data_IF_008448790971
#
_entry.id   IF_008448790971
#
_cell.length_a   1.000
_cell.length_b   1.000
_cell.length_c   1.000
_cell.angle_alpha   90.00
_cell.angle_beta   90.00
_cell.angle_gamma   90.00
#
_symmetry.space_group_name_H-M   'P 1'
#
loop_
_entity.id
_entity.type
_entity.pdbx_description
1 polymer ?
#
# COMPACT_ATOMS: atom_id res chain seq x y z
N UNK A 1 3.07 -34.83 -7.16
CA UNK A 1 2.48 -33.89 -7.75
C UNK A 1 2.13 -32.40 -6.76
N UNK A 2 3.11 -31.42 -7.01
CA UNK A 2 3.68 -30.46 -6.19
C UNK A 2 2.63 -29.45 -7.38
N UNK A 3 1.74 -28.58 -6.47
CA UNK A 3 1.30 -27.74 -6.88
C UNK A 3 2.27 -26.29 -7.66
N UNK A 4 1.97 -26.60 -9.19
CA UNK A 4 2.52 -25.28 -9.74
C UNK A 4 1.96 -24.20 -9.08
N UNK A 5 3.07 -23.20 -8.38
CA UNK A 5 2.67 -22.03 -8.27
C UNK A 5 2.34 -21.01 -9.79
N UNK A 6 1.20 -20.63 -10.04
CA UNK A 6 1.42 -19.73 -10.66
C UNK A 6 2.22 -18.38 -10.30
N UNK A 7 3.02 -17.87 -11.04
CA UNK A 7 4.02 -16.76 -10.95
C UNK A 7 2.33 -15.21 -10.92
N UNK A 8 1.78 -15.39 -9.81
CA UNK A 8 1.04 -14.24 -9.97
C UNK A 8 2.16 -13.61 -8.65
N UNK A 9 2.42 -12.10 -9.22
CA UNK A 9 3.51 -11.20 -8.21
C UNK A 9 3.51 -11.71 -6.74
N UNK A 10 4.17 -11.71 -6.02
CA UNK A 10 4.48 -11.94 -4.47
C UNK A 10 3.60 -10.72 -4.03
N UNK A 11 2.85 -10.93 -3.41
CA UNK A 11 2.42 -9.59 -2.74
C UNK A 11 3.29 -8.70 -1.86
N UNK A 12 4.64 -9.32 -1.51
CA UNK A 12 5.13 -8.38 -1.56
C UNK A 12 6.29 -7.55 -1.37
N UNK A 13 6.51 -8.59 -3.11
CA UNK A 13 7.30 -7.66 -4.22
C UNK A 13 6.07 -6.39 -4.67
N UNK A 14 5.10 -6.63 -4.76
CA UNK A 14 4.25 -5.49 -5.07
C UNK A 14 4.38 -4.66 -4.24
N UNK A 15 4.53 -4.69 -2.56
CA UNK A 15 4.37 -3.42 -1.62
C UNK A 15 5.85 -3.23 -2.01
N UNK A 16 6.78 -3.79 -2.28
CA UNK A 16 8.01 -3.21 -2.29
C UNK A 16 8.31 -2.23 -3.33
N UNK A 17 7.52 -2.66 -4.26
CA UNK A 17 7.87 -1.58 -5.07
C UNK A 17 6.77 -0.39 -5.04
N UNK A 18 5.95 -0.02 -4.15
CA UNK A 18 5.09 1.18 -4.48
C UNK A 18 5.83 2.47 -3.25
N UNK A 19 6.45 1.69 -2.70
CA UNK A 19 7.10 2.67 -1.44
C UNK A 19 8.20 3.62 -2.26
N UNK A 20 9.06 3.24 -2.97
CA UNK A 20 9.66 4.52 -3.98
C UNK A 20 8.20 5.68 -4.53
N UNK A 21 7.33 5.17 -5.02
CA UNK A 21 6.21 5.51 -5.45
C UNK A 21 5.35 6.85 -4.41
N UNK A 22 5.16 6.05 -3.25
CA UNK A 22 4.39 6.22 -2.08
C UNK A 22 5.55 7.69 -1.18
N UNK A 23 7.05 7.90 -1.30
CA UNK A 23 7.93 8.31 -0.90
C UNK A 23 7.71 9.79 -2.15
N UNK A 24 7.75 9.46 -2.82
CA UNK A 24 7.41 11.12 -4.16
C UNK A 24 6.51 11.50 -3.82
N UNK A 25 5.42 10.73 -4.06
CA UNK A 25 3.87 11.52 -3.19
C UNK A 25 3.79 12.17 -2.27
N UNK A 26 4.15 11.54 -1.34
CA UNK A 26 4.38 12.49 -0.01
C UNK A 26 5.29 13.44 0.11
N UNK A 27 6.32 13.70 -0.96
CA UNK A 27 7.02 14.97 -1.32
C UNK A 27 6.37 16.11 -1.92
N UNK A 28 5.37 15.65 -2.62
CA UNK A 28 4.59 16.68 -3.56
C UNK A 28 4.52 17.99 -3.08
N UNK A 29 4.40 18.99 -3.43
CA UNK A 29 4.20 20.99 -3.04
C UNK A 29 3.18 20.93 -2.24
N UNK A 30 1.96 20.00 -2.44
CA UNK A 30 0.47 20.10 -1.94
C UNK A 30 0.74 18.82 -0.59
N UNK A 31 1.27 18.44 -0.57
CA UNK A 31 1.34 17.13 0.92
C UNK A 31 2.48 17.41 1.72
N UNK A 32 3.49 18.32 0.96
CA UNK A 32 5.09 18.77 1.49
C UNK A 32 4.12 19.30 2.98
N UNK A 33 4.53 19.40 4.05
CA UNK A 33 4.73 19.73 5.58
C UNK A 33 3.88 19.34 6.60
N UNK A 34 3.34 18.31 5.73
CA UNK A 34 2.45 17.88 6.39
C UNK A 34 2.83 16.70 7.70
N UNK A 35 3.27 17.03 8.70
CA UNK A 35 3.75 15.98 9.70
C UNK A 35 3.40 14.60 9.59
N UNK A 36 1.90 14.45 9.92
CA UNK A 36 1.27 13.13 9.88
C UNK A 36 1.51 12.14 8.56
N UNK A 37 1.41 12.88 7.79
CA UNK A 37 2.06 11.87 6.41
C UNK A 37 3.21 11.58 6.24
N UNK A 38 4.14 12.63 6.77
CA UNK A 38 5.60 12.13 6.96
C UNK A 38 5.77 10.77 7.50
N UNK A 39 5.07 11.14 9.03
CA UNK A 39 5.00 9.80 9.58
C UNK A 39 4.84 8.42 9.58
N UNK A 40 3.41 8.57 8.84
CA UNK A 40 2.76 7.48 8.01
C UNK A 40 4.02 6.73 7.18
N UNK A 41 4.44 7.71 6.27
CA UNK A 41 5.28 7.43 4.88
C UNK A 41 6.38 6.81 5.77
N UNK A 42 7.30 7.21 6.68
CA UNK A 42 8.80 6.63 7.20
C UNK A 42 7.92 5.52 8.10
N UNK A 43 6.52 5.16 8.79
CA UNK A 43 6.16 3.84 9.12
C UNK A 43 6.26 2.72 8.04
N UNK A 44 5.20 3.37 6.92
CA UNK A 44 5.86 2.30 5.73
C UNK A 44 6.78 2.10 5.19
N UNK A 45 7.36 2.99 4.81
CA UNK A 45 8.82 2.40 4.67
C UNK A 45 9.24 1.44 5.45
N UNK A 46 9.75 1.66 6.79
CA UNK A 46 10.36 0.95 7.81
C UNK A 46 9.51 -0.09 8.15
N UNK A 47 8.19 -0.71 7.82
CA UNK A 47 7.61 -1.83 7.51
C UNK A 47 7.70 -2.53 6.55
N UNK A 48 8.07 -2.12 5.43
CA UNK A 48 8.47 -2.26 4.40
C UNK A 48 9.59 -2.94 4.29
N UNK A 49 11.04 -2.26 4.88
CA UNK A 49 11.67 -2.82 4.78
C UNK A 49 12.00 -3.71 5.77
N UNK A 50 11.18 -4.01 6.81
CA UNK A 50 11.21 -5.47 7.73
C UNK A 50 10.48 -6.17 7.24
N UNK A 51 9.44 -6.06 6.32
CA UNK A 51 9.21 -6.87 5.95
C UNK A 51 10.33 -7.97 4.45
N UNK A 52 10.72 -7.28 3.76
CA UNK A 52 11.68 -7.38 3.28
C UNK A 52 12.61 -8.19 3.63
N UNK A 53 13.36 -8.40 4.79
CA UNK A 53 14.02 -9.29 5.51
C UNK A 53 12.85 -10.03 6.52
N UNK A 54 12.32 -10.54 6.37
CA UNK A 54 11.25 -10.85 7.05
C UNK A 54 10.79 -12.42 6.44
N UNK A 55 10.47 -13.33 7.03
CA UNK A 55 10.35 -15.14 6.17
C UNK A 55 9.14 -14.69 5.67
N UNK A 56 8.83 -15.47 4.37
CA UNK A 56 8.23 -15.04 3.56
C UNK A 56 6.32 -15.43 4.17
N UNK A 57 6.10 -15.52 5.37
CA UNK A 57 4.82 -16.26 5.91
C UNK A 57 4.78 -15.37 6.99
N UNK A 58 5.73 -13.55 7.12
CA UNK A 58 5.27 -12.69 7.99
C UNK A 58 4.51 -12.10 7.65
N UNK A 59 3.66 -11.54 8.41
CA UNK A 59 2.17 -10.86 8.52
C UNK A 59 2.66 -9.43 7.63
N UNK A 60 2.06 -9.57 6.73
CA UNK A 60 1.55 -8.41 6.00
C UNK A 60 0.57 -7.00 6.14
N UNK A 61 -0.29 -7.35 7.09
CA UNK A 61 -1.07 -6.24 7.56
C UNK A 61 -1.03 -5.27 8.37
N UNK A 62 0.52 -4.72 8.80
CA UNK A 62 0.61 -3.75 9.75
C UNK A 62 1.26 -2.94 8.02
N UNK A 63 2.12 -3.00 7.15
CA UNK A 63 2.24 -2.34 5.65
C UNK A 63 1.31 -2.23 5.42
N UNK A 64 -0.27 -3.37 5.17
CA UNK A 64 -1.02 -2.89 4.51
C UNK A 64 -1.82 -1.72 4.93
N UNK A 65 -2.30 -2.10 6.48
CA UNK A 65 -2.90 -0.86 7.52
C UNK A 65 -2.17 0.65 6.95
N UNK A 66 -0.70 0.89 7.44
CA UNK A 66 -0.53 1.71 6.97
C UNK A 66 -0.04 2.17 5.63
N UNK A 67 -0.35 1.38 4.94
CA UNK A 67 -0.19 1.89 3.12
C UNK A 67 -1.81 2.54 2.93
N UNK A 68 -3.05 1.70 3.38
CA UNK A 68 -4.23 2.50 3.21
C UNK A 68 -4.43 3.94 4.13
N UNK A 69 -3.63 3.54 5.61
CA UNK A 69 -3.94 4.92 6.24
C UNK A 69 -3.16 6.03 5.92
N UNK A 70 -2.55 6.01 5.02
CA UNK A 70 -1.65 6.93 4.39
C UNK A 70 -2.34 7.34 2.61
N UNK A 71 -3.04 6.13 2.50
CA UNK A 71 -3.78 6.62 1.03
C UNK A 71 -4.97 7.66 1.67
N UNK A 72 -5.74 7.30 2.52
CA UNK A 72 -6.97 7.93 3.33
C UNK A 72 -6.50 9.45 3.57
N UNK A 73 -5.12 9.69 4.35
CA UNK A 73 -4.66 10.71 4.84
C UNK A 73 -4.72 11.50 3.65
N UNK A 74 -3.78 11.03 2.03
CA UNK A 74 -3.68 12.00 1.33
C UNK A 74 -4.81 12.48 0.61
N UNK A 75 -5.47 11.82 0.23
CA UNK A 75 -6.88 11.89 0.12
C UNK A 75 -7.99 12.85 0.76
N UNK A 76 -7.45 12.68 2.02
CA UNK A 76 -7.90 13.85 2.83
C UNK A 76 -7.25 15.83 2.66
N UNK A 77 -6.42 15.28 2.36
CA UNK A 77 -5.48 16.35 2.14
C UNK A 77 -5.73 17.14 0.90
N UNK A 78 -5.50 16.44 0.01
CA UNK A 78 -5.22 17.00 -1.34
C UNK A 78 -6.00 16.96 -2.22
N UNK A 79 -7.01 15.61 -2.57
CA UNK A 79 -7.62 14.43 -3.42
C UNK A 79 -8.90 14.12 -2.86
N UNK A 80 -10.09 15.00 -2.49
CA UNK A 80 -11.30 14.55 -1.44
C UNK A 80 -11.64 13.69 -2.76
N UNK A 81 -11.85 13.26 -3.69
CA UNK A 81 -12.52 12.68 -4.89
C UNK A 81 -12.22 10.97 -4.63
N UNK A 82 -11.58 10.40 -4.20
CA UNK A 82 -11.34 9.26 -3.64
C UNK A 82 -10.73 8.81 -2.31
N UNK A 83 -11.81 10.32 -1.49
CA UNK A 83 -11.64 9.50 0.13
C UNK A 83 -12.43 8.63 0.56
N UNK A 84 -13.84 8.50 -0.55
CA UNK A 84 -14.70 7.11 0.16
C UNK A 84 -14.20 5.86 -0.76
N UNK A 85 -13.13 5.43 -1.44
CA UNK A 85 -12.70 4.40 -1.62
C UNK A 85 -11.68 3.78 -0.72
N UNK A 86 -10.60 5.31 -0.78
CA UNK A 86 -9.89 4.68 0.15
C UNK A 86 -10.54 4.56 1.68
N UNK A 87 -11.29 4.83 2.23
CA UNK A 87 -11.74 4.68 3.63
C UNK A 87 -12.13 3.06 3.20
N UNK A 88 -12.84 2.81 1.89
CA UNK A 88 -13.28 1.42 2.15
C UNK A 88 -12.02 0.29 2.13
N UNK A 89 -10.73 0.70 1.51
CA UNK A 89 -9.75 0.31 1.54
C UNK A 89 -8.86 0.12 3.42
N UNK A 90 -9.29 1.17 3.84
CA UNK A 90 -8.64 1.10 5.00
C UNK A 90 -9.48 -0.02 5.78
N UNK A 91 -10.89 0.02 5.71
CA UNK A 91 -11.62 -1.22 6.33
C UNK A 91 -11.59 -2.37 5.78
N UNK A 92 -10.92 -2.48 4.85
CA UNK A 92 -10.40 -3.97 4.38
C UNK A 92 -9.53 -4.23 5.01
N UNK A 93 -8.61 -3.12 4.70
CA UNK A 93 -7.04 -3.85 5.80
C UNK A 93 -7.54 -4.28 6.88
N UNK A 94 -8.23 -3.55 7.74
CA UNK A 94 -8.70 -3.93 9.01
C UNK A 94 -9.04 -5.18 9.71
N UNK A 95 -9.83 -5.77 8.26
CA UNK A 95 -10.47 -6.64 8.26
C UNK A 95 -9.61 -8.12 7.91
N UNK A 96 -8.80 -7.72 7.35
CA UNK A 96 -7.38 -8.48 6.40
C UNK A 96 -6.48 -8.67 7.77
N UNK A 97 -6.50 -10.74 8.59
CA UNK A 97 -5.70 -10.65 9.22
C UNK A 97 -3.92 -10.51 8.58
N UNK A 98 -3.58 -10.34 7.22
CA UNK A 98 -2.84 -10.39 6.47
C UNK A 98 -1.74 -11.63 6.81
N UNK A 99 -2.18 -12.40 7.39
CA UNK A 99 -1.67 -13.57 7.13
C UNK A 99 -1.28 -14.51 5.76
N UNK A 100 -0.09 -14.73 5.60
CA UNK A 100 0.53 -14.94 3.84
C UNK A 100 0.96 -16.86 3.99
N UNK A 101 -0.17 -17.30 4.74
CA UNK A 101 0.73 -18.86 4.98
C UNK A 101 -0.27 -19.63 4.01
N UNK A 102 -1.34 -19.57 3.45
CA UNK A 102 -2.12 -20.66 3.00
C UNK A 102 -2.19 -19.78 1.47
N UNK A 103 -2.82 -20.52 0.38
CA UNK A 103 -2.81 -19.88 -0.71
C UNK A 103 -4.37 -19.09 -1.17
N UNK A 104 -5.30 -19.61 -0.38
CA UNK A 104 -6.27 -18.63 0.25
C UNK A 104 -5.72 -17.13 0.59
N UNK A 105 -5.47 -16.74 2.05
CA UNK A 105 -4.83 -15.82 2.53
C UNK A 105 -4.00 -14.86 1.28
N UNK A 106 -2.95 -15.70 0.66
CA UNK A 106 -2.68 -15.09 -0.04
C UNK A 106 -2.99 -14.15 -1.27
N UNK A 107 -4.04 -15.14 -2.38
CA UNK A 107 -5.40 -14.82 -3.08
C UNK A 107 -5.50 -13.33 -2.38
N UNK A 108 -6.33 -13.49 -0.79
CA UNK A 108 -6.69 -12.35 -0.07
C UNK A 108 -6.16 -11.05 -0.20
N UNK A 109 -4.68 -11.39 -0.03
CA UNK A 109 -3.81 -10.15 0.37
C UNK A 109 -3.21 -9.59 -1.37
N UNK A 110 -3.27 -10.63 -2.18
CA UNK A 110 -3.05 -9.72 -3.49
C UNK A 110 -4.16 -9.34 -3.94
N UNK A 111 -5.55 -9.84 -4.30
CA UNK A 111 -6.77 -8.69 -3.93
C UNK A 111 -6.41 -7.14 -3.61
N UNK A 112 -5.96 -7.51 -2.18
CA UNK A 112 -6.81 -5.97 -1.47
C UNK A 112 -5.01 -5.09 -2.51
N UNK A 113 -3.80 -5.45 -2.61
CA UNK A 113 -3.25 -4.74 -2.72
C UNK A 113 -3.16 -4.52 -4.14
N UNK A 114 -3.63 -5.06 -5.24
CA UNK A 114 -4.13 -4.70 -6.12
C UNK A 114 -4.96 -3.65 -6.40
N UNK A 115 -5.78 -3.41 -5.75
CA UNK A 115 -6.59 -2.83 -5.07
C UNK A 115 -6.01 -1.18 -4.74
N UNK A 116 -5.48 -1.40 -3.57
CA UNK A 116 -4.52 -0.23 -3.65
C UNK A 116 -3.50 0.43 -3.94
N UNK A 117 -2.90 -0.63 -4.75
CA UNK A 117 -2.34 -0.09 -6.08
C UNK A 117 -2.85 0.37 -7.35
N UNK A 118 -4.05 0.02 -7.32
CA UNK A 118 -4.97 1.10 -8.35
C UNK A 118 -5.00 2.39 -7.78
N UNK A 119 -5.41 2.75 -6.66
CA UNK A 119 -5.37 3.88 -6.19
C UNK A 119 -4.75 5.00 -6.24
N UNK A 120 -3.09 4.29 -5.83
CA UNK A 120 -2.34 5.06 -5.99
C UNK A 120 -2.19 5.57 -7.06
N UNK A 121 -1.93 4.39 -7.77
CA UNK A 121 -1.82 4.97 -9.49
C UNK A 121 -2.63 5.99 -10.24
N UNK A 122 -4.03 6.06 -9.91
CA UNK A 122 -4.78 7.00 -9.84
C UNK A 122 -4.70 8.27 -9.31
N UNK A 123 -4.47 8.16 -7.88
CA UNK A 123 -3.45 9.32 -7.46
C UNK A 123 -2.48 9.84 -7.71
N UNK A 124 -1.74 9.61 -8.47
CA UNK A 124 -0.41 9.66 -9.12
C UNK A 124 -0.92 10.55 -10.12
N UNK A 125 -2.23 10.17 -10.96
CA UNK A 125 -2.03 10.70 -12.51
C UNK A 125 -3.24 11.57 -12.51
N UNK A 126 -3.40 11.61 -10.85
CA UNK A 126 -4.01 13.40 -10.33
C UNK A 126 -3.48 14.36 -9.93
N UNK A 127 -2.01 14.23 -9.74
CA UNK A 127 -0.64 14.66 -9.60
C UNK A 127 -0.05 15.40 -10.37
N UNK A 128 -0.42 16.59 -10.89
CA UNK A 128 0.28 17.53 -11.80
C UNK A 128 1.66 17.98 -11.35
N UNK A 129 2.29 17.07 -12.34
CA UNK A 129 4.34 16.94 -12.35
C UNK A 129 4.88 15.50 -11.92
N UNK A 130 4.22 14.61 -12.02
CA UNK A 130 4.60 13.31 -12.17
C UNK A 130 4.46 12.92 -13.84
N UNK A 131 4.83 13.34 -14.46
CA UNK A 131 5.51 12.50 -15.72
C UNK A 131 7.20 12.49 -15.92
N UNK A 132 7.21 11.56 -16.88
CA UNK A 132 8.47 11.23 -16.93
C UNK A 132 8.86 11.56 -18.26
#
# INVERSE_FOLDING_TARGET
>A
MAPTQQPGADPRTGLLMLAPYISRLTAAPKLQGDAHLKELNDTFVHEATQLEQAAPTANLHPVMLTGASLLLAIQQKAYPSLAAPAQALLRQAQALPGRNETPAEQTRNNQFLQQESALFKQLLALTPGTHP
#
